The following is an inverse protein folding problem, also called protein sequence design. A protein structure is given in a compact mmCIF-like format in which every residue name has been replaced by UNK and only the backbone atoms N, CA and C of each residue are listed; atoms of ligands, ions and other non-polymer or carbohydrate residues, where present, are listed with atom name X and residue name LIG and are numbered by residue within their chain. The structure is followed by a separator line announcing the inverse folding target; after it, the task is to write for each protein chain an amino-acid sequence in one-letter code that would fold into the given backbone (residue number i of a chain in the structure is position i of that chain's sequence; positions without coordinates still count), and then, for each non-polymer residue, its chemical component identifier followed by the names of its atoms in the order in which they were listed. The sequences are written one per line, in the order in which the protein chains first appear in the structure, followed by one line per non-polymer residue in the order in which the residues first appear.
data_IF_458966241255
#
_entry.id   IF_458966241255
#
_cell.length_a   1.000
_cell.length_b   1.000
_cell.length_c   1.000
_cell.angle_alpha   90.00
_cell.angle_beta   90.00
_cell.angle_gamma   90.00
#
_symmetry.space_group_name_H-M   'P 1'
#
loop_
_entity.id
_entity.type
_entity.pdbx_description
1 polymer ?
#
# COMPACT_ATOMS: atom_id res chain seq x y z
N UNK A 1 1.45 -13.84 -2.99
CA UNK A 1 0.08 -14.77 -3.15
C UNK A 1 -0.18 -13.84 -4.65
N UNK A 2 -0.42 -14.52 -5.73
CA UNK A 2 -0.03 -14.14 -7.14
C UNK A 2 -2.05 -13.70 -7.46
N UNK A 3 -1.54 -12.26 -7.50
CA UNK A 3 -2.90 -11.25 -7.59
C UNK A 3 -3.94 -11.15 -8.94
N UNK A 4 -4.74 -12.07 -8.97
CA UNK A 4 -5.40 -11.85 -10.59
C UNK A 4 -5.17 -11.01 -10.92
N UNK A 5 -5.24 -9.39 -10.25
CA UNK A 5 -4.88 -8.17 -11.09
C UNK A 5 -4.07 -8.21 -12.33
N UNK A 6 -2.76 -8.91 -12.10
CA UNK A 6 -1.86 -8.90 -13.47
C UNK A 6 -2.54 -9.83 -14.47
N UNK A 7 -3.29 -10.36 -14.51
CA UNK A 7 -3.98 -10.99 -15.93
C UNK A 7 -4.82 -10.32 -16.62
N UNK A 8 -5.44 -8.86 -15.59
CA UNK A 8 -6.90 -8.46 -16.10
C UNK A 8 -6.64 -7.42 -16.86
N UNK A 9 -7.55 -6.57 -17.78
CA UNK A 9 -7.41 -5.29 -18.61
C UNK A 9 -7.60 -4.54 -17.36
N UNK A 10 -7.50 -3.14 -18.03
CA UNK A 10 -7.18 -2.28 -16.64
C UNK A 10 -8.46 -1.78 -16.40
N UNK A 11 -9.46 -1.17 -17.17
CA UNK A 11 -11.09 -1.21 -16.85
C UNK A 11 -11.67 -2.58 -16.34
N UNK A 12 -11.13 -3.43 -16.21
CA UNK A 12 -11.26 -5.04 -15.44
C UNK A 12 -11.65 -4.95 -14.10
N UNK A 13 -10.09 -4.31 -13.93
CA UNK A 13 -9.38 -4.50 -12.69
C UNK A 13 -10.22 -3.05 -11.77
N UNK A 14 -10.48 -1.95 -12.31
CA UNK A 14 -10.83 -0.89 -11.78
C UNK A 14 -12.66 -1.55 -10.87
N UNK A 15 -13.45 -1.72 -12.52
CA UNK A 15 -14.72 -2.45 -11.84
C UNK A 15 -15.23 -3.27 -11.04
N UNK A 16 -13.48 -4.58 -11.05
CA UNK A 16 -14.12 -5.43 -9.74
C UNK A 16 -13.62 -4.88 -8.42
N UNK A 17 -12.19 -4.27 -8.35
CA UNK A 17 -12.41 -3.25 -7.24
C UNK A 17 -13.11 -2.42 -6.89
N UNK A 18 -13.86 -1.42 -7.75
CA UNK A 18 -15.26 -0.67 -6.78
C UNK A 18 -16.17 -1.68 -6.78
N UNK A 19 -16.62 -3.09 -7.44
CA UNK A 19 -17.42 -3.88 -6.91
C UNK A 19 -17.17 -4.49 -5.45
N UNK A 20 -15.99 -4.80 -5.19
CA UNK A 20 -15.56 -5.46 -4.30
C UNK A 20 -15.70 -4.68 -3.13
N UNK A 21 -15.06 -2.96 -3.23
CA UNK A 21 -15.11 -2.27 -2.18
C UNK A 21 -16.20 -1.87 -1.79
N UNK A 22 -17.35 -1.83 -2.61
CA UNK A 22 -19.27 -1.94 -2.89
C UNK A 22 -19.79 -2.64 -1.68
N UNK A 23 -19.26 -4.42 -2.16
CA UNK A 23 -19.78 -5.25 -1.42
C UNK A 23 -19.06 -5.42 -0.25
N UNK A 24 -17.72 -5.21 0.17
CA UNK A 24 -17.57 -4.97 1.93
C UNK A 24 -18.23 -4.29 2.73
N UNK A 25 -18.54 -2.47 2.19
CA UNK A 25 -19.11 -1.21 3.37
C UNK A 25 -20.56 -2.39 3.24
N UNK A 26 -20.84 -3.37 3.10
CA UNK A 26 -22.16 -3.82 3.04
C UNK A 26 -21.95 -4.54 4.84
N UNK A 27 -20.70 -4.39 5.42
CA UNK A 27 -20.31 -5.96 5.75
C UNK A 27 -19.61 -4.72 7.15
N UNK A 28 -19.70 -3.43 6.90
CA UNK A 28 -19.15 -2.52 7.47
C UNK A 28 -19.18 -2.68 9.32
N UNK A 29 -18.48 -2.83 9.98
CA UNK A 29 -18.66 -2.98 11.37
C UNK A 29 -18.11 -4.87 12.16
N UNK A 30 -17.57 -5.68 10.89
CA UNK A 30 -17.15 -6.90 10.92
C UNK A 30 -15.47 -6.76 11.54
N UNK A 31 -15.23 -6.90 11.85
CA UNK A 31 -13.28 -6.90 11.82
C UNK A 31 -12.75 -7.68 11.01
N UNK A 32 -13.24 -8.56 10.52
CA UNK A 32 -13.48 -9.37 9.09
C UNK A 32 -13.64 -8.94 7.92
N UNK A 33 -14.13 -7.86 7.79
CA UNK A 33 -14.69 -6.85 6.15
C UNK A 33 -13.38 -5.38 6.10
N UNK A 34 -12.99 -5.57 7.86
CA UNK A 34 -11.85 -4.27 7.46
C UNK A 34 -10.89 -4.98 7.27
N UNK A 35 -10.19 -5.93 7.47
CA UNK A 35 -9.40 -6.80 7.37
C UNK A 35 -9.15 -6.55 5.59
N UNK A 36 -10.01 -6.92 4.84
CA UNK A 36 -10.51 -7.40 3.88
C UNK A 36 -10.24 -6.00 3.02
N UNK A 37 -11.10 -5.24 3.19
CA UNK A 37 -11.55 -3.46 2.68
C UNK A 37 -9.78 -3.20 2.96
N UNK A 38 -8.88 -3.41 4.09
CA UNK A 38 -7.22 -2.53 3.86
C UNK A 38 -6.57 -3.77 3.07
N UNK A 39 -6.75 -4.97 2.59
CA UNK A 39 -5.78 -5.87 2.15
C UNK A 39 -6.12 -4.96 0.52
N UNK A 40 -7.56 -4.86 0.21
CA UNK A 40 -7.99 -4.18 -1.41
C UNK A 40 -7.40 -3.59 -1.74
N UNK A 41 -7.75 -2.50 -0.72
CA UNK A 41 -6.64 -1.12 -1.35
C UNK A 41 -5.13 -0.75 -1.36
N UNK A 42 -4.81 -1.77 -0.18
CA UNK A 42 -2.89 -2.12 -0.65
C UNK A 42 -2.58 -2.63 -1.98
N UNK A 43 -3.50 -3.57 -2.53
CA UNK A 43 -3.10 -4.49 -3.78
C UNK A 43 -3.72 -3.42 -4.69
N UNK A 44 -4.55 -2.38 -4.64
CA UNK A 44 -4.64 -1.70 -5.60
C UNK A 44 -3.70 -0.55 -5.87
N UNK A 45 -3.18 -0.04 -4.65
CA UNK A 45 -1.99 0.88 -4.59
C UNK A 45 -0.80 -0.02 -5.42
N UNK A 46 -0.98 -1.23 -5.26
CA UNK A 46 0.48 -1.94 -5.61
C UNK A 46 0.37 -1.87 -7.27
N UNK A 47 -1.13 -2.36 -7.80
CA UNK A 47 -1.35 -2.46 -9.25
C UNK A 47 -1.13 -0.79 -9.95
N UNK A 48 -1.55 -0.02 -9.51
CA UNK A 48 -1.10 1.38 -9.39
C UNK A 48 0.15 1.78 -9.72
N UNK A 49 0.92 1.49 -8.71
CA UNK A 49 2.23 1.35 -8.59
C UNK A 49 2.81 0.95 -9.76
N UNK A 50 2.66 0.02 -9.84
CA UNK A 50 3.37 -0.69 -11.28
C UNK A 50 2.86 -0.44 -12.96
N UNK A 51 1.94 0.40 -12.89
CA UNK A 51 1.98 1.30 -14.04
C UNK A 51 2.05 2.70 -14.30
N UNK A 52 2.93 2.68 -13.09
CA UNK A 52 3.52 4.18 -13.07
C UNK A 52 2.39 5.35 -12.70
N UNK A 53 0.66 5.05 -11.99
CA UNK A 53 -0.23 5.38 -11.82
C UNK A 53 -0.21 5.85 -10.31
N UNK A 54 1.11 6.14 -9.48
CA UNK A 54 1.71 6.71 -8.17
C UNK A 54 0.77 7.42 -7.75
N UNK A 55 0.60 8.85 -8.40
CA UNK A 55 -0.54 9.80 -7.36
C UNK A 55 -1.88 9.23 -7.64
N UNK A 56 -2.14 8.44 -8.32
CA UNK A 56 -3.65 7.99 -8.25
C UNK A 56 -4.04 6.91 -7.11
N UNK A 57 -3.08 6.71 -6.53
CA UNK A 57 -2.86 6.00 -5.13
C UNK A 57 -3.66 6.45 -3.92
N UNK A 58 -3.71 7.96 -3.78
CA UNK A 58 -3.70 8.82 -2.86
C UNK A 58 -4.79 8.74 -2.06
N UNK A 59 -5.93 8.12 -2.96
CA UNK A 59 -7.55 7.98 -1.63
C UNK A 59 -7.28 6.73 -1.12
N UNK A 60 -6.79 6.37 -1.68
CA UNK A 60 -6.84 4.29 -1.31
C UNK A 60 -5.48 3.82 -0.36
N UNK A 61 -4.50 5.20 -0.16
CA UNK A 61 -3.51 4.63 0.66
C UNK A 61 -3.57 5.67 2.12
N UNK A 62 -4.52 6.58 2.02
CA UNK A 62 -5.09 7.09 2.92
C UNK A 62 -5.97 6.20 3.82
N UNK A 63 -7.00 5.49 2.99
CA UNK A 63 -8.34 5.20 3.54
C UNK A 63 -7.55 3.73 4.03
N UNK A 64 -6.51 2.80 3.68
CA UNK A 64 -6.05 2.06 3.85
C UNK A 64 -4.89 2.25 5.26
N UNK A 65 -4.43 3.64 5.12
CA UNK A 65 -3.32 4.14 6.79
C UNK A 65 -4.65 4.02 8.10
N UNK A 66 -5.45 4.76 7.55
CA UNK A 66 -6.92 5.22 8.49
C UNK A 66 -7.81 3.98 8.76
N UNK A 67 -7.61 2.97 8.04
CA UNK A 67 -8.58 1.79 8.73
C UNK A 67 -7.19 0.75 9.61
N UNK A 68 -5.79 0.76 8.79
CA UNK A 68 -5.07 -0.12 9.47
C UNK A 68 -4.76 0.79 11.31
N UNK A 69 -4.70 1.99 11.39
CA UNK A 69 -4.43 2.43 12.44
C UNK A 69 -5.86 2.16 13.17
N UNK A 70 -6.83 2.56 12.85
CA UNK A 70 -8.01 2.61 13.64
C UNK A 70 -8.48 0.94 14.60
N UNK A 71 -8.05 0.33 13.39
CA UNK A 71 -8.11 -1.13 13.63
C UNK A 71 -7.27 -2.03 14.53
N UNK A 72 -5.68 -1.12 14.77
CA UNK A 72 -4.75 -1.54 15.22
C UNK A 72 -3.90 -2.72 14.34
N UNK A 73 -4.13 -3.40 13.01
CA UNK A 73 -3.52 -4.00 12.27
C UNK A 73 -1.99 -3.41 11.75
N UNK A 74 -0.99 -3.63 12.89
CA UNK A 74 0.47 -3.23 12.63
C UNK A 74 1.37 -3.69 11.20
N UNK A 75 1.19 -5.06 10.75
CA UNK A 75 1.15 -5.51 9.33
C UNK A 75 0.76 -4.67 8.31
N UNK A 76 -0.14 -4.25 8.40
CA UNK A 76 -0.92 -3.69 7.05
C UNK A 76 -0.75 -1.81 7.10
N UNK A 77 -0.43 -1.50 8.56
CA UNK A 77 0.10 0.01 8.99
C UNK A 77 1.59 0.11 8.20
N UNK A 78 2.49 -0.96 8.43
CA UNK A 78 3.40 -0.48 7.80
C UNK A 78 3.42 -0.52 6.43
N UNK A 79 2.49 -1.94 5.78
CA UNK A 79 2.45 -1.70 3.96
C UNK A 79 1.78 -0.18 3.52
N UNK A 80 0.51 0.18 4.47
CA UNK A 80 0.53 1.40 4.12
C UNK A 80 0.85 2.34 4.44
N UNK A 81 2.40 2.80 5.03
CA UNK A 81 3.08 3.74 5.88
C UNK A 81 4.07 3.65 4.24
N UNK A 82 4.62 2.64 3.53
CA UNK A 82 5.18 2.37 2.96
C UNK A 82 5.23 2.91 1.78
N UNK A 83 3.46 2.25 1.15
CA UNK A 83 2.83 3.31 0.32
C UNK A 83 3.03 4.43 0.05
N UNK A 84 2.86 5.10 1.42
CA UNK A 84 2.00 6.38 1.43
C UNK A 84 3.87 7.19 1.26
N UNK A 85 4.85 6.73 1.68
CA UNK A 85 6.12 7.16 1.27
C UNK A 85 6.75 7.18 -0.55
N UNK A 86 6.01 5.93 -1.18
CA UNK A 86 5.96 5.93 -2.69
C UNK A 86 5.11 6.99 -2.96
N UNK A 87 3.77 7.43 -2.54
CA UNK A 87 2.92 8.47 -3.11
C UNK A 87 4.26 9.99 -2.74
N UNK A 88 4.00 10.21 -1.26
CA UNK A 88 5.26 11.76 -1.01
C UNK A 88 6.78 11.66 -2.14
N UNK A 89 6.97 10.37 -2.19
CA UNK A 89 8.13 10.89 -3.19
C UNK A 89 7.90 11.15 -4.87
N UNK A 90 6.74 10.42 -5.37
CA UNK A 90 5.97 10.48 -6.66
C UNK A 90 5.77 12.54 -6.88
N UNK A 91 5.29 12.97 -5.48
CA UNK A 91 4.99 14.10 -5.06
C UNK A 91 6.22 15.43 -4.55
N UNK A 92 7.53 15.14 -4.89
CA UNK A 92 8.59 15.25 -4.94
C UNK A 92 9.11 15.85 -3.33
N UNK A 93 8.19 14.70 -2.75
CA UNK A 93 8.08 15.09 -0.55
C UNK A 93 8.99 14.51 -0.19
N UNK A 94 10.63 14.17 -0.82
CA UNK A 94 11.28 13.30 -0.85
C UNK A 94 11.96 12.97 0.80
N UNK A 95 12.07 14.32 1.52
CA UNK A 95 12.67 14.12 2.79
C UNK A 95 11.41 13.02 3.57
N UNK A 96 10.10 13.81 3.72
CA UNK A 96 9.36 13.40 4.38
C UNK A 96 8.94 11.73 4.29
N UNK A 97 9.25 11.43 2.75
CA UNK A 97 9.16 10.36 2.25
C UNK A 97 10.14 9.04 2.96
N UNK A 98 11.34 9.72 2.85
CA UNK A 98 12.80 8.86 3.64
C UNK A 98 12.04 9.02 5.35
N UNK A 99 11.49 10.13 5.83
CA UNK A 99 11.91 9.57 7.29
C UNK A 99 10.47 8.62 7.59
N UNK A 100 9.96 8.73 6.64
CA UNK A 100 8.82 7.34 6.46
C UNK A 100 8.98 6.39 6.64
N UNK A 101 9.51 5.87 5.72
CA UNK A 101 10.55 4.97 5.24
C UNK A 101 11.61 4.07 6.29
N UNK A 102 12.63 5.01 6.93
CA UNK A 102 13.35 4.64 8.15
C UNK A 102 12.63 4.51 9.17
N UNK A 103 11.68 5.18 10.00
CA UNK A 103 10.68 4.11 10.89
C UNK A 103 10.09 3.33 10.61
N UNK A 104 10.15 2.99 9.92
CA UNK A 104 9.55 1.62 8.54
C UNK A 104 10.21 0.52 9.11
N UNK A 105 11.55 0.61 8.46
CA UNK A 105 12.85 -0.01 8.70
C UNK A 105 12.82 -0.10 10.52
N UNK A 106 13.05 0.66 11.07
CA UNK A 106 13.33 0.57 12.46
C UNK A 106 12.38 -0.64 12.82
N UNK A 107 10.91 -0.19 12.71
CA UNK A 107 9.51 -1.22 13.15
C UNK A 107 9.60 -2.98 13.06
N UNK A 108 10.14 -2.63 11.76
CA UNK A 108 10.29 -4.28 11.35
C UNK A 108 11.73 -4.65 11.84
N UNK A 109 12.37 -3.81 11.62
CA UNK A 109 13.54 -4.47 12.68
C UNK A 109 13.45 -4.90 14.32
N UNK A 110 13.26 -3.98 14.63
CA UNK A 110 12.28 -4.36 15.97
C UNK A 110 11.21 -5.46 15.82
N UNK A 111 10.43 -5.76 15.34
CA UNK A 111 9.64 -7.12 15.04
C UNK A 111 10.23 -8.59 14.60
N UNK A 112 11.99 -8.26 14.13
CA UNK A 112 12.40 -9.47 13.59
C UNK A 112 11.96 -9.97 12.68
N UNK A 113 11.05 -8.71 11.71
CA UNK A 113 10.48 -9.03 10.48
C UNK A 113 11.47 -9.19 9.31
N UNK A 114 12.79 -9.72 9.13
CA UNK A 114 13.81 -9.18 8.31
C UNK A 114 13.76 -9.54 6.93
N UNK A 115 13.04 -10.89 6.42
CA UNK A 115 12.28 -11.18 4.89
C UNK A 115 11.55 -9.64 4.77
N UNK A 116 10.57 -9.34 5.26
CA UNK A 116 9.95 -8.02 4.54
C UNK A 116 10.46 -7.11 4.79
N UNK A 117 11.31 -6.69 5.76
CA UNK A 117 12.79 -5.68 5.73
C UNK A 117 13.34 -5.48 4.59
N UNK A 118 13.50 -6.78 3.62
CA UNK A 118 14.81 -7.00 3.08
C UNK A 118 13.80 -6.29 1.53
N UNK A 119 12.90 -7.27 1.69
CA UNK A 119 11.76 -6.88 0.56
C UNK A 119 11.43 -5.55 0.27
N UNK A 120 11.29 -5.18 1.49
CA UNK A 120 10.62 -3.48 1.21
C UNK A 120 12.47 -2.17 0.34
N UNK A 121 13.66 -2.60 1.35
CA UNK A 121 14.78 -1.89 1.36
C UNK A 121 15.07 -2.06 -0.16
N UNK A 122 14.65 -3.39 -1.14
CA UNK A 122 14.88 -3.54 -2.41
C UNK A 122 13.92 -2.81 -2.69
N UNK A 123 12.51 -2.87 -2.75
CA UNK A 123 11.67 -2.29 -3.32
C UNK A 123 11.78 -0.40 -3.54
N UNK A 124 12.10 0.36 -2.33
CA UNK A 124 12.23 1.04 -2.10
C UNK A 124 13.57 1.82 -3.12
N UNK A 125 14.60 1.08 -3.09
CA UNK A 125 15.89 1.49 -3.71
C UNK A 125 15.51 1.34 -5.12
N UNK A 126 14.71 0.73 -5.63
CA UNK A 126 14.19 0.45 -7.13
C UNK A 126 13.66 2.49 -7.44
N UNK A 127 12.64 2.60 -6.16
CA UNK A 127 11.86 3.59 -6.88
C UNK A 127 12.64 4.97 -7.00
N UNK A 128 13.60 4.91 -5.61
CA UNK A 128 14.15 5.89 -5.23
C UNK A 128 15.16 6.06 -6.48
N UNK A 129 15.99 5.14 -7.30
CA UNK A 129 16.72 5.31 -8.43
C UNK A 129 16.26 5.30 -9.77
N UNK A 130 15.00 4.97 -10.33
CA UNK A 130 14.33 5.25 -11.34
C UNK A 130 13.99 6.74 -11.36
N UNK A 131 14.09 7.29 -10.51
CA UNK A 131 13.63 9.03 -10.31
C UNK A 131 14.90 9.44 -10.47
N UNK A 132 16.30 8.92 -10.72
CA UNK A 132 17.56 9.44 -11.26
C UNK A 132 17.78 9.75 -12.46
N UNK A 133 17.18 9.18 -13.24
CA UNK A 133 17.09 8.58 -14.95
C UNK A 133 16.18 9.68 -15.43
#
# INVERSE_FOLDING_TARGET
MANIYYVLDEDAVVTIIAKMLKEIKKYAGYKNSVNLDTVILLNYCLYLSKRGKILETEPYVLRALENARKYKQSDYLIQAKMKYAELLWAKNQKQEANEIVEKMYAALEALERWKLLQDFKKDWEKITNESRS
#
